data_IF_347648090615
#
_entry.id   IF_347648090615
#
_cell.length_a   1.000
_cell.length_b   1.000
_cell.length_c   1.000
_cell.angle_alpha   90.00
_cell.angle_beta   90.00
_cell.angle_gamma   90.00
#
_symmetry.space_group_name_H-M   'P 1'
#
loop_
_entity.id
_entity.type
_entity.pdbx_description
1 polymer ?
#
# COMPACT_ATOMS: atom_id res chain seq x y z
N UNK A 1 0.43 -21.62 -0.14
CA UNK A 1 -0.22 -20.50 -0.11
C UNK A 1 -0.99 -20.54 -1.82
N UNK A 2 -2.40 -19.82 -0.81
CA UNK A 2 -3.20 -19.71 -1.83
C UNK A 2 -3.17 -18.71 -2.91
N UNK A 3 -3.30 -19.44 -4.24
CA UNK A 3 -2.97 -18.10 -5.10
C UNK A 3 -3.96 -17.18 -5.12
N UNK A 4 -4.02 -15.70 -5.39
CA UNK A 4 -4.79 -14.85 -5.40
C UNK A 4 -5.17 -14.56 -7.14
N UNK A 5 -6.44 -14.48 -6.90
CA UNK A 5 -6.93 -14.47 -8.37
C UNK A 5 -6.69 -13.03 -9.41
N UNK A 6 -6.88 -13.90 -10.73
CA UNK A 6 -6.12 -12.97 -11.59
C UNK A 6 -6.29 -11.45 -11.37
N UNK A 7 -7.83 -11.07 -11.40
CA UNK A 7 -8.30 -9.95 -10.79
C UNK A 7 -8.21 -9.33 -9.71
N UNK A 8 -7.98 -9.78 -8.67
CA UNK A 8 -7.23 -9.63 -7.44
C UNK A 8 -5.69 -9.00 -7.37
N UNK A 9 -5.09 -9.58 -8.21
CA UNK A 9 -3.71 -9.12 -8.51
C UNK A 9 -3.38 -8.10 -9.55
N UNK A 10 -4.53 -7.80 -10.31
CA UNK A 10 -4.57 -6.57 -11.28
C UNK A 10 -4.75 -5.22 -10.42
N UNK A 11 -5.83 -5.33 -9.33
CA UNK A 11 -6.16 -4.14 -8.54
C UNK A 11 -5.01 -4.16 -7.59
N UNK A 12 -4.43 -4.92 -6.75
CA UNK A 12 -3.15 -4.54 -5.99
C UNK A 12 -1.57 -4.21 -6.88
N UNK A 13 -2.04 -4.47 -8.14
CA UNK A 13 -0.76 -3.34 -8.80
C UNK A 13 -1.04 -1.81 -9.03
N UNK A 14 -2.92 -1.90 -9.60
CA UNK A 14 -3.41 -0.06 -9.34
C UNK A 14 -2.62 0.38 -8.09
N UNK A 15 -3.22 -0.29 -6.81
CA UNK A 15 -3.01 0.11 -6.06
C UNK A 15 -1.45 0.66 -5.48
N UNK A 16 -0.54 -0.26 -5.62
CA UNK A 16 0.66 -0.03 -5.51
C UNK A 16 1.32 0.75 -6.69
N UNK A 17 0.81 0.85 -7.95
CA UNK A 17 1.39 2.14 -8.98
C UNK A 17 0.89 3.46 -8.13
N UNK A 18 -0.59 4.06 -7.60
CA UNK A 18 -0.78 4.92 -7.07
C UNK A 18 -0.11 4.94 -5.86
N UNK A 19 0.42 4.48 -4.98
CA UNK A 19 1.15 4.60 -3.43
C UNK A 19 2.49 5.10 -3.93
N UNK A 20 2.88 4.45 -4.75
CA UNK A 20 4.14 5.00 -5.27
C UNK A 20 4.49 6.17 -5.85
N UNK A 21 3.32 6.88 -6.73
CA UNK A 21 3.17 8.37 -7.60
C UNK A 21 2.73 8.81 -5.65
N UNK A 22 1.98 8.63 -5.08
CA UNK A 22 2.34 9.39 -3.91
C UNK A 22 2.86 9.53 -3.06
N UNK A 23 3.57 8.98 -2.92
CA UNK A 23 5.35 8.66 -2.24
C UNK A 23 5.76 10.05 -2.53
N UNK A 24 6.47 10.14 -3.80
CA UNK A 24 7.05 10.63 -4.80
C UNK A 24 6.59 12.29 -4.68
N UNK A 25 5.08 12.65 -4.89
CA UNK A 25 4.83 13.45 -5.14
C UNK A 25 4.33 14.11 -3.47
N UNK A 26 4.27 13.80 -2.52
CA UNK A 26 4.10 14.39 -1.24
C UNK A 26 5.43 14.26 -0.46
N UNK A 27 6.63 13.36 -0.58
CA UNK A 27 7.86 13.93 -0.49
C UNK A 27 8.61 14.87 -0.92
N UNK A 28 8.17 15.18 -2.45
CA UNK A 28 8.32 16.34 -3.05
C UNK A 28 8.48 17.62 -2.60
N UNK A 29 6.52 17.55 -2.57
CA UNK A 29 6.22 18.88 -1.98
C UNK A 29 6.37 19.39 -0.90
N UNK A 30 7.05 18.67 0.12
CA UNK A 30 7.51 18.37 1.19
C UNK A 30 8.85 19.14 1.24
N UNK A 31 9.71 19.04 0.32
CA UNK A 31 10.85 19.20 0.49
C UNK A 31 11.78 18.32 1.37
N UNK A 32 11.35 16.91 1.80
CA UNK A 32 11.66 16.24 2.74
C UNK A 32 11.12 14.61 2.77
N UNK A 33 11.79 13.96 3.44
CA UNK A 33 10.89 12.63 3.46
C UNK A 33 11.92 11.91 3.32
N UNK A 34 11.79 10.13 3.20
CA UNK A 34 12.78 9.45 2.70
C UNK A 34 11.56 8.11 1.98
N UNK A 35 11.89 9.04 0.61
CA UNK A 35 10.95 7.89 -0.49
C UNK A 35 11.60 6.51 -0.96
N UNK A 36 12.73 6.85 -1.03
CA UNK A 36 12.95 5.39 -1.70
C UNK A 36 12.83 3.92 0.05
N UNK A 37 12.74 4.34 1.43
CA UNK A 37 12.55 3.28 1.90
C UNK A 37 10.82 2.98 2.22
N UNK A 38 10.17 4.28 2.02
CA UNK A 38 8.53 4.16 1.53
C UNK A 38 8.49 3.18 0.37
N UNK A 39 9.08 3.40 -1.16
CA UNK A 39 9.35 2.87 -1.86
C UNK A 39 9.63 1.23 -1.72
N UNK A 40 10.31 0.57 -1.14
CA UNK A 40 11.10 -0.42 -0.50
C UNK A 40 9.68 -1.53 -0.19
N UNK A 41 8.63 -0.29 0.76
CA UNK A 41 7.99 -1.24 1.28
C UNK A 41 6.18 -1.46 0.65
N UNK A 42 6.05 -1.00 -0.07
CA UNK A 42 5.18 -0.65 -1.37
C UNK A 42 4.12 -1.95 -1.02
N UNK A 43 4.92 -2.77 -2.14
CA UNK A 43 4.55 -4.29 -2.09
C UNK A 43 3.72 -5.15 -1.21
N UNK A 44 4.35 -4.92 0.17
CA UNK A 44 4.51 -5.69 1.78
C UNK A 44 2.84 -4.53 2.05
N UNK A 45 2.89 -3.35 2.19
CA UNK A 45 1.99 -2.63 2.60
C UNK A 45 0.73 -3.19 1.88
N UNK A 46 0.78 -3.19 0.53
CA UNK A 46 -0.53 -3.14 -0.07
C UNK A 46 -0.86 -4.76 -0.12
N UNK A 47 -0.68 -5.57 -0.17
CA UNK A 47 -0.64 -6.93 0.10
C UNK A 47 -1.41 -6.90 1.85
N UNK A 48 -0.90 -6.38 2.75
CA UNK A 48 -1.24 -6.81 4.00
C UNK A 48 -2.71 -5.71 4.11
N UNK A 49 -3.04 -4.60 3.77
CA UNK A 49 -3.72 -3.26 4.19
C UNK A 49 -5.35 -3.90 2.83
N UNK A 50 -4.78 -4.19 1.67
CA UNK A 50 -5.26 -4.74 0.44
C UNK A 50 -6.00 -5.96 0.06
N UNK A 51 -4.96 -6.97 0.18
CA UNK A 51 -5.18 -8.20 -0.12
C UNK A 51 -5.81 -9.47 0.93
N UNK A 52 -6.45 -8.71 1.96
CA UNK A 52 -6.93 -9.30 2.66
C UNK A 52 -6.17 -10.35 3.56
N UNK A 53 -5.34 -9.64 4.08
CA UNK A 53 -4.53 -10.48 4.99
C UNK A 53 -4.22 -9.63 6.29
N UNK A 54 -4.52 -8.26 6.49
CA UNK A 54 -4.84 -7.48 7.52
C UNK A 54 -6.31 -7.29 7.72
N UNK A 55 -7.08 -7.95 9.20
CA UNK A 55 -7.97 -7.82 9.48
C UNK A 55 -8.09 -6.03 10.42
N UNK A 56 -8.39 -5.35 9.77
CA UNK A 56 -8.42 -3.95 10.71
C UNK A 56 -10.34 -3.18 9.84
N UNK A 57 -10.67 -2.05 10.50
CA UNK A 57 -11.40 -1.01 10.02
C UNK A 57 -10.86 0.38 10.25
N UNK A 58 -10.76 0.34 8.85
CA UNK A 58 -10.31 2.23 9.19
C UNK A 58 -11.04 2.98 9.46
N UNK A 59 -12.26 2.94 10.21
CA UNK A 59 -12.86 3.97 10.42
C UNK A 59 -12.79 3.37 12.44
N UNK A 60 -12.48 2.03 12.87
CA UNK A 60 -11.89 1.95 14.08
C UNK A 60 -10.42 1.73 14.05
N UNK A 61 -9.48 2.92 14.15
CA UNK A 61 -7.93 2.49 13.78
C UNK A 61 -7.24 2.04 15.17
N UNK A 62 -8.36 2.19 16.41
CA UNK A 62 -7.85 1.81 18.06
C UNK A 62 -8.84 0.73 18.38
N UNK A 63 -9.43 -0.17 17.24
CA UNK A 63 -10.40 -1.11 17.45
C UNK A 63 -9.60 -1.74 18.25
N UNK A 64 -9.60 -3.16 19.40
CA UNK A 64 -8.13 -3.47 20.23
C UNK A 64 -8.40 -4.90 19.52
#
# INVERSE_FOLDING_TARGET
>A
MPQARTEERSELDRITKQLRRDIVRSTTEAGSGHPSTSLSMVEIITVLYFGGVLHYDPQQPHHP
#
